data_IF_450601816387
#
_entry.id   IF_450601816387
#
_cell.length_a   1.000
_cell.length_b   1.000
_cell.length_c   1.000
_cell.angle_alpha   90.00
_cell.angle_beta   90.00
_cell.angle_gamma   90.00
#
_symmetry.space_group_name_H-M   'P 1'
#
loop_
_entity.id
_entity.type
_entity.pdbx_description
1 polymer ?
#
# COMPACT_ATOMS: atom_id res chain seq x y z
N UNK A 1 -10.24 -8.21 11.57
CA UNK A 1 -9.17 -6.84 10.70
C UNK A 1 -7.91 -6.88 10.39
N UNK A 2 -7.39 -8.18 11.13
CA UNK A 2 -5.96 -8.29 10.98
C UNK A 2 -6.19 -9.79 11.22
N UNK A 3 -5.46 -10.36 10.70
CA UNK A 3 -4.65 -12.04 10.64
C UNK A 3 -3.47 -12.01 12.20
N UNK A 4 -3.28 -12.68 11.75
CA UNK A 4 -1.31 -13.24 13.09
C UNK A 4 -0.76 -12.98 12.14
N UNK A 5 0.71 -12.99 12.60
CA UNK A 5 2.14 -12.61 11.84
C UNK A 5 2.29 -10.87 12.31
N UNK A 6 3.44 -10.05 11.84
CA UNK A 6 3.99 -8.88 12.16
C UNK A 6 4.10 -8.07 11.05
N UNK A 7 4.50 -7.10 10.64
CA UNK A 7 4.96 -6.24 9.96
C UNK A 7 6.71 -5.69 10.00
N UNK A 8 7.36 -5.78 9.52
CA UNK A 8 8.87 -5.51 9.60
C UNK A 8 9.55 -4.46 8.78
N UNK A 9 9.95 -3.59 8.99
CA UNK A 9 10.37 -2.03 8.66
C UNK A 9 11.87 -2.37 8.98
N UNK A 10 12.30 -2.53 8.25
CA UNK A 10 14.26 -2.56 8.34
C UNK A 10 14.52 -3.46 10.13
N UNK A 11 14.88 -2.80 11.12
CA UNK A 11 15.33 -3.23 12.40
C UNK A 11 13.66 -3.34 13.18
N UNK A 12 12.62 -2.42 12.82
CA UNK A 12 11.92 -2.18 13.63
C UNK A 12 10.61 -3.68 13.19
N UNK A 13 9.75 -4.48 14.25
CA UNK A 13 8.84 -5.10 14.44
C UNK A 13 7.65 -5.13 14.87
N UNK A 14 6.58 -4.69 14.70
CA UNK A 14 5.38 -4.77 15.26
C UNK A 14 4.27 -6.00 15.20
N UNK A 15 3.92 -6.38 15.63
CA UNK A 15 2.99 -7.72 15.98
C UNK A 15 1.66 -7.12 15.67
N UNK A 16 0.97 -8.17 14.46
CA UNK A 16 -0.62 -7.27 14.24
C UNK A 16 -1.51 -7.03 15.14
N UNK A 17 -1.13 -7.72 16.05
CA UNK A 17 -2.35 -7.58 17.58
C UNK A 17 -1.71 -6.13 18.01
N UNK A 18 -0.51 -5.71 17.91
CA UNK A 18 -0.23 -4.48 18.46
C UNK A 18 -0.72 -3.33 17.92
N UNK A 19 -0.65 -3.72 16.47
CA UNK A 19 -1.12 -2.96 15.15
C UNK A 19 -2.41 -2.37 15.31
N UNK A 20 -3.37 -3.70 15.55
CA UNK A 20 -5.27 -3.87 15.95
C UNK A 20 -5.37 -3.29 16.84
N UNK A 21 -4.38 -3.18 18.33
CA UNK A 21 -4.52 -2.17 19.29
C UNK A 21 -4.95 -0.82 18.92
N UNK A 22 -3.24 -0.48 18.36
CA UNK A 22 -3.22 1.13 17.96
C UNK A 22 -4.20 1.27 17.08
N UNK A 23 -4.85 0.50 16.32
CA UNK A 23 -5.76 1.18 15.27
C UNK A 23 -6.94 1.38 16.00
N UNK A 24 -7.45 0.50 17.17
CA UNK A 24 -8.36 0.93 18.02
C UNK A 24 -8.37 2.12 18.72
N UNK A 25 -7.26 2.18 19.09
CA UNK A 25 -7.08 3.70 19.89
C UNK A 25 -7.41 5.31 19.10
N UNK A 26 -6.58 4.56 17.54
CA UNK A 26 -6.51 5.66 16.39
C UNK A 26 -8.30 5.92 15.97
N UNK A 27 -9.18 4.74 15.94
CA UNK A 27 -10.44 4.97 15.96
C UNK A 27 -11.25 5.75 16.58
N UNK A 28 -11.07 5.67 18.10
CA UNK A 28 -11.53 6.00 19.44
C UNK A 28 -11.02 7.61 19.20
N UNK A 29 -9.95 8.19 18.98
CA UNK A 29 -9.07 9.04 18.67
C UNK A 29 -9.93 10.15 17.75
N UNK A 30 -9.61 9.55 16.98
CA UNK A 30 -10.68 10.25 15.41
C UNK A 30 -11.96 10.80 15.78
N UNK A 31 -12.88 9.34 16.31
CA UNK A 31 -14.43 9.68 16.46
C UNK A 31 -14.52 10.99 17.91
N UNK A 32 -13.50 10.84 18.46
CA UNK A 32 -13.75 12.08 19.57
C UNK A 32 -13.24 13.54 18.59
N UNK A 33 -12.88 13.57 17.08
CA UNK A 33 -12.99 14.88 16.82
C UNK A 33 -14.28 15.02 15.60
N UNK A 34 -15.40 13.89 16.03
CA UNK A 34 -16.33 13.83 14.99
C UNK A 34 -16.55 13.35 13.54
N UNK A 35 -15.16 12.89 13.51
CA UNK A 35 -14.99 11.97 12.24
C UNK A 35 -15.46 10.50 12.23
N UNK A 36 -16.97 10.05 11.48
CA UNK A 36 -17.68 9.06 11.37
C UNK A 36 -17.37 8.96 9.91
N UNK A 37 -18.56 8.22 9.50
CA UNK A 37 -19.20 7.81 7.85
C UNK A 37 -19.45 8.48 7.22
N UNK A 38 -18.69 8.86 5.92
CA UNK A 38 -18.38 9.55 4.63
C UNK A 38 -17.31 10.57 4.92
N UNK A 39 -16.90 10.73 6.25
CA UNK A 39 -15.44 11.78 5.98
C UNK A 39 -14.48 11.60 5.43
N UNK A 40 -13.77 12.18 5.24
CA UNK A 40 -11.80 11.66 4.57
C UNK A 40 -10.90 11.66 5.60
N UNK A 41 -10.09 10.82 5.40
CA UNK A 41 -8.85 10.83 6.47
C UNK A 41 -7.97 10.69 5.60
N UNK A 42 -7.08 11.47 5.19
CA UNK A 42 -5.92 12.26 4.21
C UNK A 42 -5.04 11.41 4.67
N UNK A 43 -3.71 10.43 4.07
CA UNK A 43 -2.47 10.28 4.42
C UNK A 43 -1.42 11.16 3.41
N UNK A 44 -0.66 11.62 3.60
CA UNK A 44 1.03 12.18 3.25
C UNK A 44 2.08 11.77 3.64
N UNK A 45 2.30 10.51 3.33
CA UNK A 45 3.80 9.68 4.12
C UNK A 45 3.75 8.40 2.97
N UNK A 46 4.73 8.11 3.53
CA UNK A 46 5.88 6.96 3.06
C UNK A 46 4.82 5.41 3.68
N UNK A 47 5.15 4.20 3.38
CA UNK A 47 4.51 3.15 3.94
C UNK A 47 5.56 3.29 5.20
N UNK A 48 4.73 2.88 6.35
CA UNK A 48 4.77 2.83 7.68
C UNK A 48 4.19 2.54 8.38
N UNK A 49 3.54 2.34 9.17
CA UNK A 49 2.78 1.83 10.63
C UNK A 49 1.85 2.18 11.03
N UNK A 50 1.83 3.64 10.84
CA UNK A 50 0.82 5.06 11.49
C UNK A 50 0.16 4.74 9.82
N UNK A 51 0.39 4.59 8.83
CA UNK A 51 -0.40 4.73 7.35
C UNK A 51 -1.53 3.33 7.36
N UNK A 52 -0.67 2.13 7.99
CA UNK A 52 -1.92 0.90 8.78
C UNK A 52 -2.89 1.74 9.48
N UNK A 53 -2.73 2.10 10.88
CA UNK A 53 -2.75 2.46 11.41
C UNK A 53 -4.11 3.22 11.15
N UNK A 54 -4.02 4.39 10.54
CA UNK A 54 -5.03 5.27 10.03
C UNK A 54 -5.95 4.89 9.05
N UNK A 55 -5.63 4.51 8.08
CA UNK A 55 -6.18 3.56 6.89
C UNK A 55 -7.26 2.54 7.47
N UNK A 56 -6.86 1.44 8.62
CA UNK A 56 -8.19 0.56 9.18
C UNK A 56 -8.66 1.09 10.33
N UNK A 57 -8.40 2.73 11.15
CA UNK A 57 -9.52 3.08 11.93
C UNK A 57 -10.11 3.97 10.98
N UNK A 58 -9.95 4.34 9.86
CA UNK A 58 -10.85 5.22 9.07
C UNK A 58 -12.12 3.97 8.51
N UNK A 59 -11.45 2.67 7.94
CA UNK A 59 -12.28 1.42 8.10
C UNK A 59 -13.18 1.29 8.99
N UNK A 60 -12.95 1.43 10.33
CA UNK A 60 -13.91 0.83 11.08
C UNK A 60 -14.93 1.82 11.61
N UNK A 61 -14.43 3.78 11.34
CA UNK A 61 -15.62 4.49 11.50
C UNK A 61 -16.55 4.72 10.40
N UNK A 62 -16.14 3.71 8.94
CA UNK A 62 -16.86 4.10 7.72
C UNK A 62 -16.29 5.41 7.11
N UNK A 63 -15.16 6.48 7.30
CA UNK A 63 -14.55 7.25 6.72
C UNK A 63 -14.23 6.48 5.58
N UNK A 64 -13.73 7.44 4.68
CA UNK A 64 -13.02 7.02 3.52
C UNK A 64 -11.39 7.54 4.04
N UNK A 65 -10.75 6.68 3.46
CA UNK A 65 -9.31 6.57 3.61
C UNK A 65 -8.60 7.48 2.26
N UNK A 66 -7.89 8.68 2.12
CA UNK A 66 -7.45 9.21 1.12
C UNK A 66 -6.04 9.23 1.46
N UNK A 67 -5.01 8.27 -0.26
CA UNK A 67 -3.84 8.82 -0.30
C UNK A 67 -3.11 9.56 -1.05
N UNK A 68 -2.53 10.16 -0.89
CA UNK A 68 -1.64 11.13 -1.67
C UNK A 68 -0.61 10.70 -1.90
N UNK A 69 0.36 10.72 -3.37
CA UNK A 69 1.37 10.51 -3.31
C UNK A 69 2.16 11.57 -3.25
N UNK A 70 3.36 11.19 -2.52
CA UNK A 70 4.12 12.43 -2.10
C UNK A 70 5.11 12.89 -2.81
N UNK A 71 5.78 12.44 -4.16
CA UNK A 71 5.76 13.09 -5.42
C UNK A 71 5.01 14.08 -5.77
N UNK A 72 3.69 14.18 -5.71
CA UNK A 72 2.83 15.59 -6.06
C UNK A 72 3.60 16.96 -5.40
N UNK A 73 3.51 17.64 -5.90
CA UNK A 73 3.55 18.81 -6.19
C UNK A 73 2.59 20.13 -5.35
N UNK A 74 2.86 21.41 -4.90
CA UNK A 74 2.00 21.95 -4.08
C UNK A 74 0.41 21.78 -4.72
N UNK A 75 0.62 21.98 -5.93
CA UNK A 75 -1.07 22.33 -6.42
C UNK A 75 -1.67 21.00 -6.78
N UNK A 76 -1.18 20.06 -6.75
CA UNK A 76 -1.94 18.51 -6.69
C UNK A 76 -2.11 18.07 -5.23
N UNK A 77 -1.55 18.36 -4.24
CA UNK A 77 -1.62 18.30 -2.76
C UNK A 77 -2.64 19.08 -2.58
N UNK A 78 -2.86 20.43 -2.87
CA UNK A 78 -3.92 21.12 -2.26
C UNK A 78 -4.87 20.88 -2.54
N UNK A 79 -4.68 20.10 -4.35
CA UNK A 79 -6.17 20.32 -4.99
C UNK A 79 -6.75 18.83 -3.78
N UNK A 80 -5.99 17.95 -3.84
CA UNK A 80 -7.03 16.43 -3.15
C UNK A 80 -6.88 16.93 -1.79
N UNK A 81 -6.49 17.84 -0.97
CA UNK A 81 -6.92 18.26 0.20
C UNK A 81 -8.36 18.64 0.32
N UNK A 82 -8.27 19.72 -0.67
CA UNK A 82 -9.81 19.99 -1.09
C UNK A 82 -10.99 19.44 -1.31
N UNK A 83 -10.65 18.60 -2.58
CA UNK A 83 -11.87 17.84 -3.04
C UNK A 83 -11.95 17.02 -2.32
N UNK A 84 -11.36 15.85 -1.58
CA UNK A 84 -11.53 14.75 -0.81
C UNK A 84 -12.35 15.50 0.69
N UNK A 85 -12.54 16.97 0.75
CA UNK A 85 -12.76 17.71 2.18
C UNK A 85 -12.15 16.93 3.26
N UNK A 86 -10.95 16.55 3.35
CA UNK A 86 -10.21 16.35 4.29
C UNK A 86 -10.09 17.03 5.88
N UNK A 87 -10.95 16.08 6.56
CA UNK A 87 -10.84 16.38 7.81
C UNK A 87 -9.81 16.19 9.10
N UNK A 88 -9.46 15.01 8.70
CA UNK A 88 -7.64 14.75 9.69
C UNK A 88 -6.43 14.43 8.36
N UNK A 89 -5.91 14.77 8.74
CA UNK A 89 -4.34 14.74 7.76
C UNK A 89 -3.10 13.90 8.78
N UNK A 90 -2.50 13.04 8.02
CA UNK A 90 -1.36 12.03 8.94
C UNK A 90 -0.31 11.87 8.00
N UNK A 91 0.60 12.67 8.20
CA UNK A 91 1.71 13.10 7.62
C UNK A 91 3.27 12.78 8.09
N UNK A 92 3.80 12.61 7.10
CA UNK A 92 5.64 12.18 7.68
C UNK A 92 5.84 13.68 7.71
N UNK A 93 6.90 14.26 9.01
CA UNK A 93 7.43 15.14 9.53
C UNK A 93 8.30 15.80 8.23
N UNK A 94 8.85 15.28 7.65
CA UNK A 94 9.75 15.28 6.19
C UNK A 94 8.90 16.18 5.31
N UNK A 95 7.95 15.81 5.35
CA UNK A 95 7.06 16.46 3.97
C UNK A 95 5.98 17.11 4.27
N UNK A 96 6.05 17.53 5.72
CA UNK A 96 4.97 18.47 6.49
C UNK A 96 5.24 19.83 5.55
N UNK A 97 6.60 20.27 5.71
CA UNK A 97 7.18 21.54 5.04
C UNK A 97 6.48 21.90 3.96
N UNK A 98 6.35 20.69 2.84
CA UNK A 98 6.02 20.91 1.17
C UNK A 98 4.39 21.19 1.53
N UNK A 99 3.95 20.89 2.20
CA UNK A 99 2.46 21.26 2.07
C UNK A 99 1.73 21.95 3.16
N UNK A 100 2.39 22.62 4.49
CA UNK A 100 2.35 22.86 5.59
C UNK A 100 1.11 24.50 5.08
N UNK A 101 1.24 25.13 4.28
CA UNK A 101 0.73 26.37 3.72
C UNK A 101 -0.44 25.56 2.60
N UNK A 102 -0.92 24.70 1.95
CA UNK A 102 -2.30 24.48 1.30
C UNK A 102 -3.02 23.68 2.51
N UNK A 103 -2.61 23.27 3.46
CA UNK A 103 -3.84 22.50 4.38
C UNK A 103 -4.87 23.16 4.36
N UNK A 104 -6.16 22.78 4.04
CA UNK A 104 -7.52 23.54 4.49
C UNK A 104 -7.61 24.07 6.10
N UNK A 105 -8.37 25.68 6.46
CA UNK A 105 -8.49 25.61 7.36
C UNK A 105 -9.54 24.20 8.07
N UNK A 106 -9.48 24.16 9.51
CA UNK A 106 -9.94 23.08 10.02
C UNK A 106 -9.74 21.50 9.80
N UNK A 107 -8.73 21.43 9.19
CA UNK A 107 -8.39 19.57 8.89
C UNK A 107 -7.18 19.59 10.17
N UNK A 108 -7.65 18.67 11.01
CA UNK A 108 -6.49 18.42 11.88
C UNK A 108 -5.38 17.63 11.29
N UNK A 109 -4.30 18.12 12.27
CA UNK A 109 -3.17 17.81 11.63
C UNK A 109 -2.36 17.01 12.31
N UNK A 110 -1.78 15.74 12.01
CA UNK A 110 -1.10 14.64 12.99
C UNK A 110 -0.11 14.55 12.17
N UNK A 111 1.04 14.51 12.75
CA UNK A 111 2.79 14.40 12.42
C UNK A 111 3.22 13.31 12.81
N UNK A 112 3.41 12.35 11.84
CA UNK A 112 4.57 11.28 12.25
C UNK A 112 6.07 11.67 12.27
N UNK A 113 6.42 10.84 13.09
CA UNK A 113 8.14 11.12 13.08
C UNK A 113 8.69 10.32 11.80
N UNK A 114 9.27 10.91 10.86
CA UNK A 114 9.96 9.87 9.93
C UNK A 114 11.23 9.22 10.07
N UNK A 115 10.86 7.86 10.15
CA UNK A 115 11.74 6.61 10.80
C UNK A 115 13.48 6.97 10.03
N UNK A 116 14.23 6.41 10.60
CA UNK A 116 15.14 6.51 10.47
C UNK A 116 15.66 5.62 9.32
N UNK A 117 15.42 4.52 9.03
CA UNK A 117 15.64 3.51 7.61
C UNK A 117 14.60 4.66 6.51
N UNK A 118 13.96 4.97 6.68
CA UNK A 118 13.00 5.95 5.66
C UNK A 118 13.78 6.65 4.99
N UNK A 119 14.24 7.59 6.27
CA UNK A 119 15.46 8.84 6.22
C UNK A 119 16.78 8.22 5.44
N UNK A 120 17.54 7.39 5.91
CA UNK A 120 18.33 6.75 5.26
C UNK A 120 18.14 6.23 3.80
N UNK A 121 16.92 5.68 3.63
CA UNK A 121 16.80 5.26 1.82
C UNK A 121 16.34 6.61 1.22
N UNK A 122 15.92 7.30 1.48
CA UNK A 122 15.39 8.69 1.01
C UNK A 122 16.72 9.86 0.72
N UNK A 123 17.67 9.74 2.20
CA UNK A 123 18.93 10.48 1.89
C UNK A 123 18.23 11.90 2.31
N UNK A 124 17.38 11.84 3.78
CA UNK A 124 16.97 12.97 4.13
C UNK A 124 17.79 13.54 5.30
N UNK A 125 17.94 14.62 5.82
CA UNK A 125 17.69 15.50 6.95
C UNK A 125 17.44 14.78 7.99
N UNK A 126 17.81 14.54 9.47
CA UNK A 126 17.03 13.88 10.60
C UNK A 126 16.60 14.71 11.09
N UNK A 127 17.09 16.14 10.95
CA UNK A 127 16.45 17.58 11.52
C UNK A 127 15.17 18.07 10.88
N UNK A 128 14.49 17.08 10.11
CA UNK A 128 13.13 16.93 9.09
C UNK A 128 12.22 16.11 9.48
N UNK A 129 13.23 14.88 10.19
CA UNK A 129 12.54 13.81 10.51
C UNK A 129 12.15 13.78 11.68
N UNK A 130 11.95 15.09 12.53
CA UNK A 130 11.56 14.94 13.92
C UNK A 130 9.88 15.90 13.83
N UNK A 131 9.07 15.63 14.39
CA UNK A 131 8.04 16.00 14.64
C UNK A 131 8.05 17.06 15.42
N UNK A 132 7.57 18.85 14.55
CA UNK A 132 7.70 20.01 15.32
C UNK A 132 6.92 19.83 16.44
N UNK A 133 7.85 20.57 17.62
CA UNK A 133 6.94 21.27 18.88
C UNK A 133 5.46 21.62 19.32
N UNK A 134 5.36 22.39 18.06
CA UNK A 134 3.97 23.08 17.35
C UNK A 134 2.96 21.99 16.74
N UNK A 135 3.27 20.81 16.80
CA UNK A 135 2.61 19.85 15.87
C UNK A 135 1.80 18.81 16.81
N UNK A 136 0.57 18.10 16.70
CA UNK A 136 0.73 16.85 16.98
C UNK A 136 0.84 15.62 16.44
N UNK A 137 1.91 15.31 17.02
CA UNK A 137 2.47 13.85 17.36
C UNK A 137 1.22 12.68 16.91
N UNK A 138 1.47 11.95 15.95
CA UNK A 138 -0.08 10.78 15.71
C UNK A 138 0.38 9.57 16.88
N UNK A 139 1.43 9.56 17.29
CA UNK A 139 1.32 8.22 18.38
C UNK A 139 1.12 8.53 19.62
N UNK A 140 1.58 9.75 20.05
CA UNK A 140 1.72 10.17 21.51
C UNK A 140 0.13 10.60 21.44
N UNK A 141 -0.73 10.93 20.55
CA UNK A 141 -1.95 11.06 20.70
C UNK A 141 -2.74 10.22 20.60
N UNK A 142 -2.85 9.11 19.86
CA UNK A 142 -4.12 8.40 19.81
C UNK A 142 -2.87 7.22 21.53
N UNK A 143 -1.95 7.05 21.50
CA UNK A 143 -1.97 6.38 23.28
C UNK A 143 -3.03 6.98 24.24
N UNK A 144 -3.07 8.44 24.43
CA UNK A 144 -4.33 8.92 25.37
C UNK A 144 -5.29 8.34 25.29
N UNK A 145 -5.81 7.55 23.93
CA UNK A 145 -7.27 6.95 23.66
C UNK A 145 -7.17 5.59 24.68
N UNK A 146 -8.40 5.67 24.22
CA UNK A 146 -8.93 3.76 24.95
C UNK A 146 -9.25 3.21 23.59
N UNK A 147 -9.46 2.05 23.65
CA UNK A 147 -9.39 1.07 22.42
C UNK A 147 -11.07 1.21 22.39
N UNK A 148 -11.23 1.33 20.67
CA UNK A 148 -12.72 1.57 20.32
C UNK A 148 -13.47 0.42 20.32
N UNK A 149 -14.62 0.58 20.65
CA UNK A 149 -15.51 -1.13 21.42
C UNK A 149 -16.62 -0.97 20.76
N UNK A 150 -16.82 0.50 19.52
CA UNK A 150 -18.53 0.59 18.87
C UNK A 150 -19.04 -0.01 17.78
N UNK A 151 -19.82 -0.64 17.16
CA UNK A 151 -19.85 -1.65 16.01
C UNK A 151 -19.09 -0.79 15.14
N UNK A 152 -18.49 -1.43 13.96
CA UNK A 152 -17.91 -0.77 12.78
C UNK A 152 -19.12 0.00 11.96
N UNK A 153 -18.89 0.52 11.40
CA UNK A 153 -19.61 1.28 10.33
C UNK A 153 -19.29 0.60 9.13
N UNK A 154 -20.77 0.57 8.10
CA UNK A 154 -20.49 -0.10 6.68
C UNK A 154 -18.94 0.85 6.42
N UNK A 155 -17.73 -0.13 5.84
CA UNK A 155 -16.30 0.21 5.60
C UNK A 155 -16.77 1.11 4.17
N UNK A 156 -16.05 1.88 3.98
CA UNK A 156 -15.83 2.53 2.61
C UNK A 156 -14.46 2.35 2.28
N UNK A 157 -13.40 2.36 0.82
CA UNK A 157 -12.91 1.91 0.07
C UNK A 157 -12.00 3.38 0.72
N UNK A 158 -10.27 2.65 0.08
CA UNK A 158 -9.27 3.64 -0.03
C UNK A 158 -9.71 4.94 -1.30
N UNK A 159 -9.37 6.07 -1.28
CA UNK A 159 -9.53 6.98 -2.60
C UNK A 159 -7.98 6.87 -2.99
N UNK A 160 -8.13 6.67 -4.23
CA UNK A 160 -6.80 6.60 -5.12
C UNK A 160 -6.79 7.92 -5.93
N UNK A 161 -6.18 8.86 -6.44
CA UNK A 161 -6.11 9.83 -6.86
C UNK A 161 -5.37 9.73 -8.04
N UNK A 162 -6.08 9.80 -9.33
CA UNK A 162 -5.27 9.08 -10.47
C UNK A 162 -5.10 10.33 -11.40
N UNK A 163 -3.89 10.57 -12.66
CA UNK A 163 -3.62 11.24 -13.18
C UNK A 163 -4.37 11.13 -14.14
N UNK A 164 -5.51 12.31 -14.06
CA UNK A 164 -6.78 12.59 -15.19
C UNK A 164 -5.87 12.91 -16.41
N UNK A 165 -6.24 12.62 -17.56
CA UNK A 165 -5.85 13.65 -19.24
C UNK A 165 -6.12 14.53 -18.84
N UNK A 166 -7.14 15.37 -17.62
CA UNK A 166 -7.35 16.88 -17.92
C UNK A 166 -6.01 18.04 -16.78
N UNK A 167 -5.46 17.12 -16.53
CA UNK A 167 -4.07 18.09 -15.92
C UNK A 167 -3.91 17.68 -14.09
N UNK A 168 -5.54 17.64 -13.53
CA UNK A 168 -5.39 17.33 -12.22
C UNK A 168 -6.28 15.77 -12.17
N UNK A 169 -5.81 15.72 -10.97
CA UNK A 169 -5.77 14.13 -10.56
C UNK A 169 -7.46 14.11 -9.97
N UNK A 170 -7.61 12.98 -10.52
CA UNK A 170 -9.39 12.54 -10.46
C UNK A 170 -9.07 11.34 -8.97
N UNK A 171 -10.35 11.58 -8.17
CA UNK A 171 -9.88 10.63 -7.12
C UNK A 171 -11.47 9.59 -7.43
N UNK A 172 -10.72 8.49 -7.05
CA UNK A 172 -12.14 7.73 -7.15
C UNK A 172 -12.54 7.18 -6.27
N UNK A 173 -13.93 7.65 -5.48
CA UNK A 173 -14.83 7.28 -4.57
C UNK A 173 -15.22 5.58 -5.09
N UNK A 174 -15.26 4.81 -3.92
CA UNK A 174 -15.98 3.56 -4.17
C UNK A 174 -17.07 3.48 -2.91
N UNK A 175 -18.72 3.37 -3.34
CA UNK A 175 -19.60 3.31 -2.57
C UNK A 175 -19.27 1.98 -1.87
N UNK A 176 -20.04 1.76 -0.74
CA UNK A 176 -20.29 0.45 0.06
C UNK A 176 -21.18 -0.32 -0.62
N UNK A 177 -20.14 -1.67 -0.62
CA UNK A 177 -20.31 -2.91 -1.29
C UNK A 177 -21.21 -3.83 -0.91
N UNK A 178 -22.37 -4.37 -1.34
CA UNK A 178 -22.95 -5.31 -0.85
C UNK A 178 -22.20 -6.58 -0.40
N UNK A 179 -22.77 -7.31 -0.03
CA UNK A 179 -22.08 -8.94 0.91
C UNK A 179 -21.72 -9.64 -0.58
N UNK A 180 -22.51 -9.65 -1.67
CA UNK A 180 -22.03 -10.17 -3.01
C UNK A 180 -21.02 -9.83 -3.97
N UNK A 181 -20.88 -8.40 -3.64
CA UNK A 181 -19.81 -7.58 -4.24
C UNK A 181 -18.71 -7.94 -3.75
N UNK A 182 -18.68 -7.78 -2.01
CA UNK A 182 -17.45 -8.36 -1.35
C UNK A 182 -16.88 -9.72 -1.68
N UNK A 183 -17.93 -10.49 -1.84
CA UNK A 183 -17.56 -11.85 -1.91
C UNK A 183 -16.58 -12.12 -3.53
N UNK A 184 -17.30 -11.39 -4.02
CA UNK A 184 -16.75 -11.41 -6.11
C UNK A 184 -15.54 -10.66 -6.09
N UNK A 185 -15.09 -9.67 -5.21
CA UNK A 185 -13.99 -8.96 -4.88
C UNK A 185 -13.00 -10.05 -4.17
N UNK A 186 -13.54 -10.48 -3.63
CA UNK A 186 -12.21 -11.63 -2.03
C UNK A 186 -11.72 -13.01 -3.87
N UNK A 187 -12.89 -13.30 -4.29
CA UNK A 187 -12.17 -13.83 -5.48
C UNK A 187 -11.20 -13.54 -6.57
N UNK A 188 -11.62 -12.42 -6.69
CA UNK A 188 -10.24 -11.65 -7.83
C UNK A 188 -9.24 -11.52 -6.75
N UNK A 189 -9.23 -11.03 -5.40
CA UNK A 189 -7.89 -11.17 -4.42
C UNK A 189 -7.33 -12.19 -4.77
N UNK A 190 -7.92 -13.02 -4.39
CA UNK A 190 -7.40 -14.88 -4.16
C UNK A 190 -6.47 -15.05 -5.65
N UNK A 191 -7.69 -14.76 -6.84
CA UNK A 191 -6.75 -15.16 -7.95
C UNK A 191 -5.48 -14.31 -8.24
N UNK A 192 -5.56 -13.09 -7.63
CA UNK A 192 -4.50 -12.20 -8.17
C UNK A 192 -3.27 -12.22 -7.26
N UNK A 193 -3.19 -12.66 -6.19
CA UNK A 193 -2.42 -12.65 -4.80
C UNK A 193 -2.43 -14.07 -4.20
N UNK A 194 -3.02 -14.84 -4.44
CA UNK A 194 -2.65 -16.59 -3.73
C UNK A 194 -2.64 -16.78 -2.30
N UNK A 195 -3.59 -15.82 -0.91
CA UNK A 195 -3.21 -15.54 0.24
C UNK A 195 -3.17 -17.13 0.54
N UNK A 196 -2.18 -17.48 1.46
CA UNK A 196 -2.16 -18.55 1.90
C UNK A 196 -1.70 -18.04 3.81
N UNK A 197 -1.69 -19.12 4.59
CA UNK A 197 -1.36 -18.86 5.79
C UNK A 197 0.26 -19.18 5.96
N UNK A 198 1.03 -18.30 6.65
CA UNK A 198 2.52 -18.17 6.66
C UNK A 198 3.09 -17.15 5.75
N UNK A 199 2.43 -16.87 4.26
CA UNK A 199 2.76 -16.19 3.25
C UNK A 199 3.89 -15.39 4.32
N UNK A 200 4.90 -14.96 3.59
CA UNK A 200 5.67 -13.44 3.35
C UNK A 200 5.60 -12.38 2.40
N UNK A 201 5.54 -11.57 2.77
CA UNK A 201 4.93 -10.58 1.37
C UNK A 201 6.15 -9.05 1.41
N UNK A 202 6.19 -9.63 0.36
CA UNK A 202 7.00 -8.13 0.57
C UNK A 202 6.72 -6.57 -0.29
N UNK A 203 6.50 -5.87 0.14
CA UNK A 203 6.39 -4.43 0.15
C UNK A 203 6.88 -3.50 -0.62
N UNK A 204 7.45 -3.38 -2.11
CA UNK A 204 8.22 -2.89 -2.76
C UNK A 204 7.63 -2.09 -3.17
N UNK A 205 6.84 -1.48 -3.34
CA UNK A 205 6.10 -0.20 -3.88
C UNK A 205 5.21 0.69 -2.84
N UNK A 206 5.09 2.22 -3.27
CA UNK A 206 4.26 2.79 -2.78
C UNK A 206 2.84 2.34 -2.30
N UNK A 207 1.87 2.58 -1.19
CA UNK A 207 0.54 2.50 -0.92
C UNK A 207 -0.37 3.53 -1.27
N UNK A 208 -0.18 4.51 -1.96
CA UNK A 208 -0.64 5.64 -2.60
C UNK A 208 -1.01 5.01 -4.44
N UNK A 209 -0.41 3.74 -4.69
CA UNK A 209 -1.34 2.70 -5.48
C UNK A 209 -2.13 2.08 -5.00
N UNK A 210 -3.28 1.67 -5.68
CA UNK A 210 -4.02 1.16 -5.60
C UNK A 210 -3.73 -0.77 -5.59
N UNK A 211 -2.79 -1.12 -6.53
CA UNK A 211 -2.63 -2.72 -6.44
C UNK A 211 -1.44 -2.94 -5.17
N UNK A 212 -0.59 -1.99 -5.07
CA UNK A 212 0.36 -1.97 -3.90
C UNK A 212 -0.24 -1.95 -2.67
N UNK A 213 -1.38 -0.68 -2.08
CA UNK A 213 -2.13 -1.09 -0.66
C UNK A 213 -3.19 -1.81 -1.16
N UNK A 214 -3.58 -2.91 -2.00
CA UNK A 214 -4.39 -3.91 -2.12
C UNK A 214 -3.77 -5.29 -1.57
N UNK A 215 -2.33 -5.07 -2.01
CA UNK A 215 -1.41 -6.59 -1.88
C UNK A 215 -1.26 -6.31 -0.29
N UNK A 216 -0.68 -5.03 0.53
CA UNK A 216 -0.66 -4.74 1.92
C UNK A 216 -1.82 -5.37 2.59
N UNK A 217 -2.89 -4.72 2.09
CA UNK A 217 -4.34 -5.24 3.10
C UNK A 217 -4.54 -6.78 3.21
N UNK A 218 -4.61 -7.55 1.69
CA UNK A 218 -4.47 -8.83 1.92
C UNK A 218 -3.69 -9.76 2.77
N UNK A 219 -2.06 -8.91 2.89
CA UNK A 219 -1.09 -9.46 4.17
C UNK A 219 -1.78 -9.07 5.17
N UNK A 220 -2.59 -7.86 5.55
CA UNK A 220 -2.65 -7.34 6.69
C UNK A 220 -3.82 -8.19 7.26
N UNK A 221 -4.77 -8.98 6.52
CA UNK A 221 -5.90 -9.63 6.70
C UNK A 221 -5.72 -11.12 6.75
N UNK A 222 -4.58 -11.46 6.76
CA UNK A 222 -4.42 -13.09 6.49
C UNK A 222 -3.25 -13.22 7.46
N UNK A 223 -3.44 -14.73 7.57
CA UNK A 223 -2.06 -15.13 8.56
C UNK A 223 -0.75 -15.43 7.75
N UNK A 224 0.08 -14.11 7.60
CA UNK A 224 0.82 -13.66 7.19
C UNK A 224 1.89 -12.49 7.69
N UNK A 225 3.71 -12.60 7.29
CA UNK A 225 4.02 -11.43 7.71
C UNK A 225 4.44 -10.34 6.24
N UNK A 226 4.69 -9.01 7.06
CA UNK A 226 4.44 -8.42 5.42
C UNK A 226 6.07 -7.16 5.60
N UNK A 227 6.47 -7.65 4.81
CA UNK A 227 7.99 -7.03 4.78
C UNK A 227 7.48 -5.37 3.96
N UNK A 228 8.38 -3.69 4.68
CA UNK A 228 8.66 -3.35 3.80
C UNK A 228 9.83 -2.66 3.36
N UNK A 229 9.53 -2.35 1.82
CA UNK A 229 11.24 -2.09 1.20
C UNK A 229 10.83 -0.42 0.99
N UNK A 230 11.07 0.47 1.41
CA UNK A 230 10.91 1.81 1.20
C UNK A 230 11.09 2.11 -0.21
N UNK A 231 12.18 1.77 -0.65
CA UNK A 231 12.51 2.74 -2.18
C UNK A 231 12.95 0.98 -2.81
N UNK A 232 12.52 1.18 -3.97
CA UNK A 232 12.61 -0.28 -4.56
C UNK A 232 14.53 -0.06 -4.97
N UNK A 233 15.36 -1.28 -4.19
CA UNK A 233 16.55 -1.51 -4.84
C UNK A 233 16.36 -2.68 -5.70
N UNK A 234 17.28 -3.27 -6.50
CA UNK A 234 17.05 -4.68 -7.25
C UNK A 234 17.80 -5.60 -6.36
N UNK A 235 18.92 -5.56 -6.05
CA UNK A 235 20.18 -6.24 -5.30
C UNK A 235 19.72 -6.22 -3.62
N UNK A 236 18.69 -5.27 -3.16
CA UNK A 236 18.38 -5.40 -1.59
C UNK A 236 16.69 -6.04 -1.89
N UNK A 237 16.15 -6.15 -3.20
CA UNK A 237 15.18 -7.16 -2.77
C UNK A 237 15.59 -8.48 -2.86
N UNK A 238 16.54 -8.81 -3.73
CA UNK A 238 16.99 -10.18 -3.55
C UNK A 238 17.58 -10.33 -2.36
N UNK A 239 18.21 -9.38 -1.27
CA UNK A 239 18.80 -9.47 0.02
C UNK A 239 17.95 -10.25 0.72
N UNK A 240 16.61 -9.48 1.04
CA UNK A 240 15.82 -9.16 1.36
C UNK A 240 14.76 -10.92 0.80
N UNK A 241 14.27 -10.99 -0.05
CA UNK A 241 13.54 -12.38 -0.16
C UNK A 241 14.76 -13.71 0.36
N UNK A 242 16.27 -13.63 0.30
CA UNK A 242 17.37 -14.30 0.55
C UNK A 242 16.75 -14.49 2.74
N UNK A 243 17.15 -13.36 2.52
CA UNK A 243 17.04 -13.19 4.46
C UNK A 243 15.60 -13.11 4.96
N UNK A 244 14.66 -13.32 4.40
CA UNK A 244 13.13 -13.17 5.29
C UNK A 244 12.45 -14.60 3.79
N UNK A 245 13.08 -15.28 3.84
CA UNK A 245 11.93 -16.06 3.22
C UNK A 245 11.18 -14.94 2.26
N UNK A 246 11.21 -14.80 1.60
CA UNK A 246 9.62 -13.95 0.91
C UNK A 246 9.26 -14.87 0.08
N UNK A 247 7.99 -15.27 0.42
CA UNK A 247 7.04 -15.77 -0.86
C UNK A 247 6.65 -14.99 -1.83
N UNK A 248 5.97 -13.97 -1.63
CA UNK A 248 4.72 -13.02 -2.39
C UNK A 248 5.24 -11.65 -2.68
N UNK A 249 5.37 -11.15 -3.54
CA UNK A 249 5.61 -9.84 -3.90
C UNK A 249 4.44 -9.18 -4.99
N UNK A 250 4.32 -7.94 -4.92
CA UNK A 250 3.29 -7.33 -6.09
C UNK A 250 5.03 -6.15 -6.54
N UNK A 251 5.02 -6.28 -8.57
CA UNK A 251 5.76 -5.64 -8.98
C UNK A 251 5.21 -4.78 -10.05
N UNK A 252 6.09 -4.17 -10.40
CA UNK A 252 5.87 -3.26 -11.81
C UNK A 252 6.73 -3.67 -12.95
N UNK A 253 6.82 -3.70 -14.33
CA UNK A 253 7.24 -3.95 -15.55
C UNK A 253 9.01 -3.54 -15.16
N UNK A 254 8.99 -2.12 -14.74
CA UNK A 254 10.07 -1.45 -14.35
C UNK A 254 11.27 -1.81 -13.42
N UNK A 255 10.40 -2.67 -12.81
CA UNK A 255 11.10 -3.70 -11.66
C UNK A 255 12.02 -5.00 -11.76
N UNK A 256 11.10 -5.33 -13.08
CA UNK A 256 11.91 -6.49 -13.67
C UNK A 256 13.11 -5.99 -14.63
N UNK A 257 13.22 -4.70 -15.07
CA UNK A 257 13.84 -4.10 -15.92
C UNK A 257 15.12 -3.82 -15.23
N UNK A 258 14.98 -3.96 -14.00
CA UNK A 258 15.82 -3.42 -13.07
C UNK A 258 16.63 -4.43 -12.45
N UNK A 259 15.58 -5.30 -12.13
CA UNK A 259 16.26 -7.07 -11.47
C UNK A 259 16.88 -7.53 -12.69
N UNK A 260 16.75 -7.52 -14.30
CA UNK A 260 17.47 -8.00 -15.20
C UNK A 260 18.82 -7.35 -15.61
N UNK A 261 18.65 -6.05 -15.15
CA UNK A 261 19.97 -5.02 -15.43
C UNK A 261 21.48 -5.63 -14.15
N UNK A 262 20.79 -5.98 -13.41
CA UNK A 262 21.79 -6.75 -12.30
C UNK A 262 22.72 -7.39 -12.70
N UNK A 263 24.21 -7.57 -12.85
CA UNK A 263 25.16 -8.72 -13.29
C UNK A 263 24.69 -10.06 -12.85
N UNK A 264 25.07 -10.95 -13.67
CA UNK A 264 24.40 -12.21 -13.69
C UNK A 264 25.38 -12.65 -12.05
N UNK A 265 26.28 -12.52 -11.66
CA UNK A 265 26.92 -12.24 -10.81
C UNK A 265 25.99 -12.03 -9.39
N UNK A 266 25.76 -10.84 -9.19
CA UNK A 266 24.72 -10.85 -8.20
C UNK A 266 23.32 -11.42 -8.36
N UNK A 267 23.12 -11.88 -9.41
CA UNK A 267 21.47 -12.04 -9.63
C UNK A 267 21.91 -13.60 -9.02
N UNK A 268 22.78 -14.20 -9.05
CA UNK A 268 23.08 -15.59 -8.81
C UNK A 268 23.32 -15.87 -7.22
N UNK A 269 23.84 -14.45 -6.75
CA UNK A 269 24.60 -14.79 -5.33
C UNK A 269 23.25 -14.79 -4.49
N UNK A 270 22.34 -14.52 -4.40
CA UNK A 270 21.37 -14.53 -3.68
C UNK A 270 19.82 -15.82 -3.76
N UNK A 271 19.86 -16.09 -2.93
CA UNK A 271 18.80 -17.93 -2.97
C UNK A 271 17.77 -16.97 -2.93
N UNK A 272 16.33 -17.23 -4.12
CA UNK A 272 15.22 -16.49 -4.71
C UNK A 272 14.35 -17.75 -4.17
N UNK A 273 14.83 -18.80 -4.34
CA UNK A 273 14.16 -20.06 -4.34
C UNK A 273 12.55 -20.54 -3.46
N UNK A 274 12.49 -19.46 -2.28
CA UNK A 274 11.50 -18.96 -1.76
C UNK A 274 10.22 -18.68 -2.11
N UNK A 275 10.80 -17.76 -2.86
CA UNK A 275 9.57 -17.18 -4.42
C UNK A 275 8.15 -17.66 -4.78
N UNK A 276 7.26 -17.82 -4.39
CA UNK A 276 6.29 -18.54 -4.50
C UNK A 276 5.17 -17.87 -5.73
N UNK A 277 4.83 -16.60 -6.11
CA UNK A 277 4.06 -15.83 -6.83
C UNK A 277 3.95 -14.55 -6.91
N UNK A 278 4.59 -13.42 -7.70
CA UNK A 278 4.37 -12.51 -8.09
C UNK A 278 3.46 -12.12 -8.97
N UNK A 279 2.60 -10.77 -8.31
CA UNK A 279 1.98 -10.18 -9.21
C UNK A 279 2.47 -8.99 -9.52
N UNK A 280 2.04 -8.99 -10.92
CA UNK A 280 2.59 -7.77 -11.79
C UNK A 280 1.47 -7.44 -12.20
N UNK A 281 1.62 -5.87 -12.62
CA UNK A 281 0.79 -5.17 -13.74
C UNK A 281 0.92 -3.32 -13.30
N UNK A 282 0.04 -2.77 -13.89
CA UNK A 282 -0.38 -1.36 -14.11
C UNK A 282 0.54 -0.53 -14.99
N UNK A 283 1.18 -1.59 -16.02
CA UNK A 283 2.02 -1.06 -17.07
C UNK A 283 2.46 -2.20 -18.16
N UNK A 284 2.48 -1.92 -19.31
CA UNK A 284 2.38 -3.03 -20.18
C UNK A 284 4.38 -3.48 -20.17
N UNK A 285 4.05 -4.98 -20.27
CA UNK A 285 5.07 -5.99 -19.66
C UNK A 285 5.94 -5.85 -20.88
N UNK A 286 7.02 -6.02 -21.53
CA UNK A 286 7.84 -6.46 -23.01
C UNK A 286 7.79 -7.76 -22.83
N UNK A 287 7.56 -8.85 -23.94
CA UNK A 287 7.38 -10.17 -23.91
C UNK A 287 9.21 -10.68 -23.56
N UNK A 288 9.71 -9.79 -24.18
CA UNK A 288 11.56 -10.26 -23.85
C UNK A 288 11.58 -10.31 -21.99
N UNK A 289 11.15 -9.52 -21.39
CA UNK A 289 11.23 -8.93 -20.18
C UNK A 289 10.62 -9.91 -19.17
N UNK A 290 9.55 -9.91 -19.93
CA UNK A 290 8.59 -11.16 -18.45
C UNK A 290 8.98 -12.56 -18.99
N UNK A 291 9.57 -13.11 -20.27
CA UNK A 291 10.21 -14.28 -20.65
C UNK A 291 11.20 -14.35 -19.85
N UNK A 292 11.95 -13.28 -20.02
CA UNK A 292 13.27 -13.42 -19.27
C UNK A 292 13.33 -13.87 -17.42
N UNK A 293 12.28 -13.06 -17.08
CA UNK A 293 12.19 -13.42 -15.66
C UNK A 293 11.52 -14.46 -15.30
N UNK A 294 10.27 -15.19 -16.30
CA UNK A 294 9.99 -16.49 -16.26
C UNK A 294 10.87 -17.73 -16.00
N UNK A 295 12.21 -17.46 -17.37
CA UNK A 295 13.00 -18.48 -16.87
C UNK A 295 14.32 -18.04 -16.39
N UNK A 296 14.17 -17.23 -15.08
CA UNK A 296 14.66 -16.76 -14.45
C UNK A 296 14.49 -17.61 -13.16
N UNK A 297 13.29 -17.04 -12.52
CA UNK A 297 12.46 -17.02 -11.19
C UNK A 297 11.32 -18.10 -11.64
N UNK A 298 11.09 -19.20 -12.56
CA UNK A 298 10.09 -20.27 -12.80
C UNK A 298 9.03 -19.57 -13.72
N UNK A 299 8.18 -20.09 -12.93
CA UNK A 299 6.46 -20.07 -13.88
C UNK A 299 5.37 -19.36 -12.44
N UNK A 300 5.59 -18.53 -11.65
CA UNK A 300 5.44 -17.52 -10.91
C UNK A 300 4.86 -16.55 -10.47
N UNK A 301 5.00 -15.73 -12.25
CA UNK A 301 4.48 -14.58 -12.40
C UNK A 301 2.97 -14.32 -13.00
N UNK A 302 2.01 -13.59 -12.34
CA UNK A 302 0.73 -13.49 -12.80
C UNK A 302 0.46 -12.48 -13.40
N UNK A 303 -0.03 -11.75 -14.13
CA UNK A 303 -0.21 -10.60 -14.94
C UNK A 303 -1.79 -10.53 -14.68
N UNK A 304 -2.14 -8.75 -14.31
CA UNK A 304 -3.61 -8.68 -14.38
C UNK A 304 -2.94 -7.49 -15.17
N UNK A 305 -4.96 -6.97 -16.09
CA UNK A 305 -4.94 -5.96 -16.65
C UNK A 305 -6.00 -5.45 -15.88
N UNK A 306 -6.23 -4.41 -15.82
CA UNK A 306 -7.41 -3.48 -15.18
C UNK A 306 -7.23 -1.99 -15.00
N UNK A 307 -7.56 -1.45 -14.20
CA UNK A 307 -7.57 -0.08 -13.98
C UNK A 307 -8.53 0.54 -12.38
N UNK A 308 -8.15 1.63 -11.67
CA UNK A 308 -7.99 2.28 -10.87
C UNK A 308 -9.75 1.83 -10.77
N UNK A 309 -10.80 2.34 -11.28
CA UNK A 309 -11.83 2.87 -11.48
C UNK A 309 -12.78 1.39 -11.82
N UNK A 310 -12.42 0.36 -12.80
CA UNK A 310 -12.51 -0.86 -13.14
C UNK A 310 -12.63 -1.99 -12.33
N UNK A 311 -11.12 -1.54 -11.65
CA UNK A 311 -10.66 -3.18 -10.80
C UNK A 311 -9.82 -3.86 -11.62
N UNK A 312 -9.66 -5.35 -11.66
CA UNK A 312 -9.13 -5.88 -12.23
C UNK A 312 -9.87 -7.33 -13.38
N UNK A 313 -9.50 -6.88 -14.44
CA UNK A 313 -10.86 -7.32 -15.30
C UNK A 313 -10.15 -8.68 -15.84
N UNK A 314 -8.66 -8.86 -16.31
CA UNK A 314 -7.82 -10.31 -16.71
C UNK A 314 -6.67 -10.51 -15.37
N UNK A 315 -6.37 -11.77 -15.45
CA UNK A 315 -5.66 -12.48 -15.11
C UNK A 315 -5.19 -13.25 -16.13
N UNK A 316 -3.56 -13.81 -16.42
CA UNK A 316 -2.73 -14.23 -16.88
C UNK A 316 -1.72 -15.15 -16.11
N UNK A 317 -1.94 -16.48 -15.96
CA UNK A 317 -0.72 -16.72 -15.54
C UNK A 317 0.35 -17.00 -16.07
N UNK A 318 1.84 -17.49 -15.88
CA UNK A 318 2.71 -17.72 -16.69
C UNK A 318 2.41 -18.75 -17.99
N UNK A 319 1.89 -19.78 -17.52
CA UNK A 319 1.51 -21.02 -18.22
C UNK A 319 0.37 -20.45 -19.61
N UNK A 320 -0.70 -20.10 -19.53
CA UNK A 320 -0.83 -18.88 -20.55
C UNK A 320 -0.30 -17.92 -21.04
N UNK A 321 0.56 -17.16 -20.35
CA UNK A 321 0.91 -16.37 -21.37
C UNK A 321 2.45 -16.97 -22.42
N UNK A 322 2.94 -18.15 -21.77
CA UNK A 322 4.06 -18.66 -22.16
C UNK A 322 3.39 -19.31 -23.88
N UNK A 323 1.98 -19.88 -23.61
CA UNK A 323 1.27 -20.88 -24.72
C UNK A 323 0.70 -19.51 -25.47
N UNK A 324 0.72 -17.83 -25.39
CA UNK A 324 0.40 -16.79 -26.37
C UNK A 324 1.18 -15.77 -25.61
N UNK A 325 2.75 -15.48 -25.79
CA UNK A 325 3.15 -14.41 -25.70
C UNK A 325 2.52 -13.54 -26.07
N UNK A 326 2.68 -12.29 -25.14
CA UNK A 326 1.40 -10.70 -25.24
C UNK A 326 0.44 -11.17 -25.36
N UNK A 327 -0.17 -11.98 -24.67
CA UNK A 327 -1.65 -11.91 -23.92
C UNK A 327 -1.44 -11.20 -22.37
N UNK A 328 -2.88 -10.62 -22.49
CA UNK A 328 -3.30 -10.01 -20.86
C UNK A 328 -4.06 -11.24 -19.91
N UNK A 329 -3.97 -12.09 -21.09
CA UNK A 329 -4.54 -13.50 -19.98
C UNK A 329 -6.40 -13.34 -20.33
N UNK A 330 -7.16 -14.08 -19.21
CA UNK A 330 -8.39 -14.62 -18.80
C UNK A 330 -9.10 -13.15 -18.50
N UNK A 331 -10.78 -13.22 -19.18
CA UNK A 331 -11.71 -12.71 -17.96
C UNK A 331 -11.72 -12.97 -16.62
N UNK A 332 -11.63 -12.33 -15.98
CA UNK A 332 -12.22 -12.44 -14.28
C UNK A 332 -13.38 -13.11 -14.58
N UNK A 333 -14.04 -14.33 -13.25
CA UNK A 333 -15.32 -14.69 -13.01
C UNK A 333 -16.24 -13.88 -13.43
N UNK A 334 -16.35 -12.45 -12.72
CA UNK A 334 -17.02 -11.14 -12.50
C UNK A 334 -17.21 -10.12 -13.27
N UNK A 335 -15.75 -10.37 -14.53
CA UNK A 335 -16.37 -9.05 -15.25
C UNK A 335 -16.83 -9.54 -16.48
N UNK A 336 -18.19 -8.67 -16.90
CA UNK A 336 -18.96 -8.81 -17.97
C UNK A 336 -18.62 -8.07 -19.06
#
# INVERSE_FOLDING_TARGET
MFGTGKIVSSDQTVDKRDLAKRTLQAASALDSLGIGEGDSITAFMRNDFPLFEAQSAAALLGAYFVTINWHFRSVEAEYILTDSETKALVVHADLLGEIRDLIPPGVAVFVVPTPADIAAAYGLDAAACVVPEDEQNWGGWIEGFAEWFATPCTQRGVVFYTSGTTGLPKGVFTHPTTADQQAAGAKVGDAAYRPRSGMRVLLNGPCYHVAVNHSARIALANDADLYLQHRFGAEEFLQLVETHKITHAHMVPTMFVRLLKLPTEIRQRYDVSSMEWITHGAAPCSPDIKKAMIEWLGPILVEYYGGTEVGISHFCSSEDWLAKPGTVGKLTPNSK
#
